data_IF_597644742176
#
_entry.id   IF_597644742176
#
_cell.length_a   1.000
_cell.length_b   1.000
_cell.length_c   1.000
_cell.angle_alpha   90.00
_cell.angle_beta   90.00
_cell.angle_gamma   90.00
#
_symmetry.space_group_name_H-M   'P 1'
#
loop_
_entity.id
_entity.type
_entity.pdbx_description
1 polymer ?
#
# COMPACT_ATOMS: atom_id res chain seq x y z
N UNK A 1 8.63 -7.52 -7.28
CA UNK A 1 8.03 -7.66 -5.28
C UNK A 1 9.03 -6.69 -4.76
N UNK A 2 8.39 -6.63 -3.36
CA UNK A 2 9.52 -5.56 -2.80
C UNK A 2 8.91 -6.31 -1.33
N UNK A 3 10.44 -6.17 -0.46
CA UNK A 3 9.77 -6.21 1.39
C UNK A 3 9.92 -5.38 1.89
N UNK A 4 9.00 -5.31 2.86
CA UNK A 4 8.80 -4.58 3.94
C UNK A 4 9.47 -4.92 5.13
N UNK A 5 10.35 -3.83 5.80
CA UNK A 5 10.90 -4.06 7.06
C UNK A 5 10.58 -3.54 7.90
N UNK A 6 9.07 -3.94 9.06
CA UNK A 6 8.79 -3.63 10.18
C UNK A 6 9.61 -2.17 10.71
N UNK A 7 9.75 -1.61 10.96
CA UNK A 7 10.54 -0.63 11.64
C UNK A 7 9.69 0.14 12.85
N UNK A 8 8.64 0.16 13.31
CA UNK A 8 7.73 0.77 13.92
C UNK A 8 6.09 0.02 13.41
N UNK A 9 5.22 0.01 14.38
CA UNK A 9 3.72 -0.06 14.24
C UNK A 9 3.09 0.89 15.64
N UNK A 10 2.21 1.35 14.71
CA UNK A 10 1.35 2.91 15.65
C UNK A 10 0.11 2.53 14.96
N UNK A 11 -0.74 1.40 15.77
CA UNK A 11 -2.09 1.15 15.68
C UNK A 11 -2.92 1.99 15.12
N UNK A 12 -3.61 2.39 14.21
CA UNK A 12 -3.62 0.78 13.54
C UNK A 12 -2.76 1.20 11.94
N UNK A 13 -1.36 1.86 12.42
CA UNK A 13 -0.54 1.71 11.24
C UNK A 13 0.87 0.77 11.34
N UNK A 14 1.18 0.82 10.45
CA UNK A 14 2.65 -0.10 10.37
C UNK A 14 3.54 0.70 9.76
N UNK A 15 4.55 1.06 10.02
CA UNK A 15 5.66 1.79 9.38
C UNK A 15 6.75 1.14 9.12
N UNK A 16 7.38 0.68 8.22
CA UNK A 16 8.56 -0.08 7.13
C UNK A 16 9.49 0.59 6.54
N UNK A 17 10.60 0.15 6.34
CA UNK A 17 11.30 0.66 5.11
C UNK A 17 11.17 -0.64 4.13
N UNK A 18 11.25 -0.08 2.71
CA UNK A 18 10.85 -0.25 1.56
C UNK A 18 12.19 -1.15 0.84
N UNK A 19 12.18 -1.94 0.87
CA UNK A 19 13.43 -2.60 0.16
C UNK A 19 12.64 -3.61 -1.31
N UNK A 20 12.78 -2.51 -2.43
CA UNK A 20 12.22 -3.04 -3.68
C UNK A 20 13.40 -3.33 -4.11
N UNK A 21 12.96 -4.79 -4.75
CA UNK A 21 13.64 -5.86 -5.56
C UNK A 21 13.41 -4.90 -7.24
N UNK A 22 14.12 -5.18 -8.33
CA UNK A 22 14.12 -5.67 -9.87
C UNK A 22 12.41 -6.18 -10.13
N UNK A 23 12.07 -4.91 -10.63
CA UNK A 23 10.41 -4.79 -11.02
C UNK A 23 9.38 -4.06 -10.08
N UNK A 24 10.01 -3.65 -8.48
CA UNK A 24 9.12 -2.74 -8.21
C UNK A 24 9.21 -1.52 -8.66
N UNK A 25 10.31 -0.93 -9.18
CA UNK A 25 10.37 0.11 -9.29
C UNK A 25 9.42 0.60 -10.40
N UNK A 26 8.58 -0.11 -11.07
CA UNK A 26 7.64 0.43 -12.15
C UNK A 26 6.23 0.79 -11.16
N UNK A 27 6.37 0.75 -10.32
CA UNK A 27 5.08 0.73 -9.06
C UNK A 27 5.41 2.69 -8.41
N UNK A 28 6.80 2.55 -8.41
CA UNK A 28 7.35 4.05 -7.11
C UNK A 28 6.09 4.75 -8.60
N UNK A 29 6.11 5.07 -8.96
CA UNK A 29 5.29 6.48 -10.20
C UNK A 29 3.76 6.37 -9.32
N UNK A 30 3.55 5.16 -9.39
CA UNK A 30 1.99 4.78 -8.68
C UNK A 30 1.59 4.82 -7.39
N UNK A 31 3.06 4.85 -6.61
CA UNK A 31 2.74 5.38 -5.29
C UNK A 31 2.61 6.65 -4.74
N UNK A 32 3.63 7.24 -5.47
CA UNK A 32 3.69 8.86 -6.06
C UNK A 32 2.50 9.61 -6.07
N UNK A 33 1.37 8.63 -7.33
CA UNK A 33 0.84 9.30 -7.60
C UNK A 33 -0.64 9.45 -6.22
N UNK A 34 -0.69 8.38 -5.91
CA UNK A 34 -1.72 8.15 -4.49
C UNK A 34 -1.08 8.79 -3.60
N UNK A 35 0.13 9.30 -2.98
CA UNK A 35 0.35 10.09 -2.24
C UNK A 35 0.53 11.42 -2.42
N UNK A 36 0.74 11.88 -3.39
CA UNK A 36 -0.21 13.21 -4.07
C UNK A 36 -0.84 13.84 -4.02
N UNK A 37 -2.38 12.83 -4.28
CA UNK A 37 -3.44 12.76 -4.22
C UNK A 37 -4.20 12.91 -2.95
N UNK A 38 -3.55 12.25 -2.14
CA UNK A 38 -3.88 12.23 -0.53
C UNK A 38 -3.40 13.34 -0.27
N UNK A 39 -2.52 14.08 -0.28
CA UNK A 39 -1.89 15.79 -0.05
C UNK A 39 -2.76 16.78 -0.21
N UNK A 40 -3.23 16.66 -1.75
CA UNK A 40 -4.43 17.02 -2.86
C UNK A 40 -6.03 16.92 -1.85
N UNK A 41 -6.02 16.44 -0.94
CA UNK A 41 -7.24 15.90 -0.61
C UNK A 41 -8.42 15.36 -1.68
N UNK A 42 -7.88 14.72 -2.68
CA UNK A 42 -8.00 14.57 -3.76
C UNK A 42 -8.64 12.95 -4.05
N UNK A 43 -9.47 12.28 -3.14
CA UNK A 43 -9.68 11.18 -2.61
C UNK A 43 -10.22 9.88 -3.72
N UNK A 44 -11.07 10.63 -5.09
CA UNK A 44 -11.18 10.08 -6.27
C UNK A 44 -9.97 9.62 -6.82
N UNK A 45 -8.95 10.27 -7.38
CA UNK A 45 -8.18 10.17 -7.27
C UNK A 45 -6.93 9.04 -6.49
N UNK A 46 -7.10 9.55 -5.29
CA UNK A 46 -6.23 8.50 -4.10
C UNK A 46 -6.92 6.82 -4.36
N UNK A 47 -8.38 6.79 -4.73
CA UNK A 47 -8.95 5.60 -4.69
C UNK A 47 -9.13 4.72 -6.06
N UNK A 48 -8.67 5.64 -7.39
CA UNK A 48 -8.17 5.07 -7.95
C UNK A 48 -6.83 4.61 -8.65
N UNK A 49 -5.73 5.16 -7.73
CA UNK A 49 -4.68 4.59 -7.34
C UNK A 49 -4.23 3.52 -6.48
N UNK A 50 -5.38 3.88 -5.26
CA UNK A 50 -5.85 2.46 -4.34
C UNK A 50 -5.89 1.04 -4.66
N UNK A 51 -7.18 1.51 -6.08
CA UNK A 51 -7.76 0.10 -6.77
C UNK A 51 -6.21 -0.28 -7.84
N UNK A 52 -5.85 0.53 -8.34
CA UNK A 52 -4.46 -0.18 -9.56
C UNK A 52 -3.80 -0.63 -8.05
N UNK A 53 -3.49 -0.19 -7.05
CA UNK A 53 -2.20 -0.82 -6.56
C UNK A 53 -2.74 -2.38 -5.69
N UNK A 54 -3.80 -2.32 -5.60
CA UNK A 54 -4.49 -3.77 -4.47
C UNK A 54 -5.14 -4.77 -6.12
N UNK A 55 -5.17 -4.46 -7.62
CA UNK A 55 -5.19 -5.52 -8.93
C UNK A 55 -3.69 -5.58 -9.04
N UNK A 56 -2.45 -4.86 -8.89
CA UNK A 56 -1.15 -5.11 -9.38
C UNK A 56 -0.41 -6.01 -8.40
N UNK A 57 -0.71 -5.54 -7.17
CA UNK A 57 -0.06 -6.35 -6.17
C UNK A 57 -0.96 -6.96 -4.84
N UNK A 58 0.07 -8.15 -4.57
CA UNK A 58 -0.61 -8.94 -3.92
C UNK A 58 0.29 -8.67 -2.14
N UNK A 59 -0.13 -8.24 -1.18
CA UNK A 59 0.33 -8.51 0.12
C UNK A 59 0.33 -9.83 0.98
N UNK A 60 1.30 -10.61 1.58
CA UNK A 60 1.29 -11.52 2.40
C UNK A 60 1.67 -11.31 3.03
N UNK A 61 1.32 -12.00 4.56
CA UNK A 61 1.95 -12.35 5.74
C UNK A 61 3.25 -12.81 5.53
N UNK A 62 4.37 -13.03 6.83
CA UNK A 62 5.18 -13.80 6.68
C UNK A 62 5.45 -15.20 6.56
N UNK A 63 4.36 -15.56 6.66
CA UNK A 63 3.83 -17.36 6.68
C UNK A 63 3.37 -17.29 5.24
N UNK A 64 3.33 -16.51 3.93
CA UNK A 64 2.92 -16.52 3.09
C UNK A 64 1.43 -16.82 2.77
N UNK A 65 0.84 -16.31 3.95
CA UNK A 65 -1.10 -15.91 3.91
C UNK A 65 -1.47 -14.64 3.21
N UNK A 66 -2.23 -14.46 1.82
CA UNK A 66 -2.48 -13.51 1.77
C UNK A 66 -3.46 -12.67 2.62
N UNK A 67 -3.15 -11.52 3.02
CA UNK A 67 -3.84 -10.40 2.89
C UNK A 67 -5.28 -10.23 2.53
N UNK A 68 -6.39 -10.21 3.30
CA UNK A 68 -7.50 -10.06 2.47
C UNK A 68 -7.87 -8.75 2.27
N UNK A 69 -7.10 -7.32 2.74
CA UNK A 69 -6.97 -6.46 2.25
C UNK A 69 -6.32 -5.50 2.94
N UNK A 70 -5.67 -4.48 2.31
CA UNK A 70 -4.36 -3.96 2.75
C UNK A 70 -4.32 -2.16 2.02
N UNK A 71 -4.06 -1.24 3.02
CA UNK A 71 -4.15 -0.12 2.04
C UNK A 71 -2.65 0.43 2.36
N UNK A 72 -1.61 0.12 1.66
CA UNK A 72 0.17 0.27 0.96
C UNK A 72 0.38 1.93 1.16
N UNK A 73 1.03 2.74 2.01
CA UNK A 73 1.26 3.91 1.38
C UNK A 73 3.19 3.45 1.33
N UNK A 74 3.44 4.04 0.31
CA UNK A 74 5.09 3.96 -0.17
C UNK A 74 5.47 5.83 -0.06
N UNK A 75 6.12 6.17 0.37
CA UNK A 75 6.89 7.49 0.52
C UNK A 75 8.26 7.70 -0.20
N UNK A 76 8.38 9.09 -1.20
CA UNK A 76 9.60 8.73 -1.87
C UNK A 76 10.98 8.70 -1.04
N UNK A 77 10.74 8.80 0.21
CA UNK A 77 11.90 9.13 0.72
C UNK A 77 12.26 7.35 1.36
N UNK A 78 11.86 6.47 0.67
CA UNK A 78 11.40 4.77 0.89
C UNK A 78 11.15 3.96 1.94
N UNK A 79 10.05 4.62 2.77
CA UNK A 79 9.50 4.51 4.12
C UNK A 79 8.10 4.13 3.40
N UNK A 80 7.43 3.27 3.57
CA UNK A 80 6.16 2.66 4.40
C UNK A 80 5.16 2.59 5.14
N UNK A 81 4.32 3.16 4.75
CA UNK A 81 2.72 3.34 5.74
C UNK A 81 1.94 2.10 5.34
N UNK A 82 1.50 1.15 5.99
CA UNK A 82 0.21 0.01 5.68
C UNK A 82 -0.66 -0.33 6.80
N UNK A 83 -2.01 0.20 6.41
CA UNK A 83 -2.92 -0.69 7.33
C UNK A 83 -3.39 -2.10 7.03
N UNK A 84 -3.52 -2.62 7.30
CA UNK A 84 -4.59 -4.11 6.83
C UNK A 84 -6.08 -4.29 7.47
N UNK A 85 -7.00 -4.86 6.54
CA UNK A 85 -8.08 -5.63 7.21
C UNK A 85 -8.20 -6.72 7.33
N UNK A 86 -8.45 -7.86 8.15
CA UNK A 86 -8.56 -8.97 8.40
C UNK A 86 -10.31 -9.85 7.24
N UNK A 87 -10.51 -8.89 7.75
CA UNK A 87 -12.37 -8.79 6.45
C UNK A 87 -11.65 -7.57 5.26
N UNK A 88 -12.39 -8.58 4.07
CA UNK A 88 -12.32 -7.21 2.80
C UNK A 88 -13.71 -6.24 2.82
N UNK A 89 -12.94 -4.64 2.93
CA UNK A 89 -14.17 -3.88 2.79
C UNK A 89 -14.97 -4.66 1.45
N UNK A 90 -16.13 -4.16 2.23
CA UNK A 90 -17.37 -3.99 1.54
C UNK A 90 -17.26 -3.49 0.35
N UNK A 91 -17.12 -4.07 -0.60
CA UNK A 91 -17.21 -3.30 -2.04
C UNK A 91 -18.42 -2.77 -2.50
N UNK A 92 -18.36 -1.74 -2.08
CA UNK A 92 -19.70 -0.93 -2.29
C UNK A 92 -20.01 -0.94 -3.80
N UNK A 93 -20.85 -2.21 -3.62
CA UNK A 93 -21.82 -2.64 -4.88
C UNK A 93 -22.91 -1.57 -5.08
N UNK A 94 -22.51 -0.70 -6.21
CA UNK A 94 -23.24 0.51 -6.87
C UNK A 94 -24.86 0.76 -6.61
#
# INVERSE_FOLDING_TARGET
>A
MARLAVTSADWPWMHAVVEALPGFEEFRPLFAEQERAVDEENWEEADVCYFRIRSALTMTFPDESPVAEFMLHVHDDGTAGWRWHDEPFETLDE
#
